data_IF_900093299677
#
_entry.id   IF_900093299677
#
_cell.length_a   1.000
_cell.length_b   1.000
_cell.length_c   1.000
_cell.angle_alpha   90.00
_cell.angle_beta   90.00
_cell.angle_gamma   90.00
#
_symmetry.space_group_name_H-M   'P 1'
#
loop_
_entity.id
_entity.type
_entity.pdbx_description
1 polymer ?
#
# COMPACT_ATOMS: atom_id res chain seq x y z
N UNK A 1 16.95 -26.61 -14.69
CA UNK A 1 16.61 -25.96 -15.08
C UNK A 1 16.99 -24.36 -14.21
N UNK A 2 17.53 -23.25 -14.93
CA UNK A 2 18.25 -22.14 -14.79
C UNK A 2 17.85 -21.27 -14.00
N UNK A 3 16.50 -21.07 -14.26
CA UNK A 3 15.65 -19.87 -14.08
C UNK A 3 14.40 -20.58 -12.99
N UNK A 4 14.90 -21.28 -12.04
CA UNK A 4 13.64 -21.80 -10.76
C UNK A 4 14.08 -20.44 -10.08
N UNK A 5 12.38 -19.93 -9.41
CA UNK A 5 12.43 -19.04 -8.42
C UNK A 5 12.49 -19.53 -6.78
N UNK A 6 12.81 -20.79 -6.95
CA UNK A 6 13.26 -21.23 -5.58
C UNK A 6 14.47 -20.73 -5.15
N UNK A 7 15.12 -19.58 -3.91
CA UNK A 7 16.15 -19.82 -3.66
C UNK A 7 17.28 -20.14 -3.49
N UNK A 8 17.98 -20.33 -4.49
CA UNK A 8 19.21 -21.20 -4.26
C UNK A 8 20.94 -20.25 -4.18
N UNK A 9 21.64 -19.99 -3.19
CA UNK A 9 22.57 -19.23 -2.84
C UNK A 9 23.63 -19.42 -4.32
N UNK A 10 23.47 -20.82 -5.12
CA UNK A 10 24.55 -20.43 -5.86
C UNK A 10 24.45 -19.63 -6.96
N UNK A 11 23.19 -19.72 -7.13
CA UNK A 11 22.53 -18.60 -8.31
C UNK A 11 22.54 -17.49 -8.01
N UNK A 12 23.01 -16.52 -6.60
CA UNK A 12 23.24 -15.41 -6.72
C UNK A 12 24.42 -14.39 -7.47
N UNK A 13 23.81 -13.71 -8.08
CA UNK A 13 24.25 -12.75 -9.04
C UNK A 13 24.33 -11.36 -8.09
N UNK A 14 25.96 -11.08 -8.15
CA UNK A 14 26.73 -10.12 -7.50
C UNK A 14 26.32 -8.58 -8.03
N UNK A 15 26.13 -8.36 -9.37
CA UNK A 15 25.41 -7.50 -10.31
C UNK A 15 24.70 -6.73 -9.69
N UNK A 16 24.57 -5.11 -9.94
CA UNK A 16 23.66 -4.50 -9.88
C UNK A 16 23.72 -4.05 -8.54
N UNK A 17 24.61 -3.90 -8.02
CA UNK A 17 25.05 -3.53 -6.44
C UNK A 17 24.85 -4.27 -5.16
N UNK A 18 24.27 -5.82 -5.84
CA UNK A 18 23.95 -6.44 -4.75
C UNK A 18 25.13 -7.11 -4.27
N UNK A 19 26.13 -7.29 -4.58
CA UNK A 19 27.43 -7.27 -4.14
C UNK A 19 28.03 -6.55 -2.98
N UNK A 20 27.80 -5.45 -3.53
CA UNK A 20 28.36 -4.49 -2.64
C UNK A 20 27.25 -3.95 -1.66
N UNK A 21 26.16 -4.26 -1.76
CA UNK A 21 25.19 -3.98 -0.79
C UNK A 21 25.31 -5.84 0.03
N UNK A 22 25.67 -6.52 -0.08
CA UNK A 22 25.94 -8.10 0.65
C UNK A 22 27.22 -7.18 1.39
N UNK A 23 28.59 -6.92 0.58
CA UNK A 23 29.63 -6.76 1.46
C UNK A 23 29.13 -5.61 2.86
N UNK A 24 28.46 -4.38 2.57
CA UNK A 24 28.10 -3.43 3.10
C UNK A 24 27.46 -4.36 4.80
N UNK A 25 26.72 -4.50 4.02
CA UNK A 25 25.63 -5.95 5.23
C UNK A 25 26.44 -6.56 6.34
N UNK A 26 27.45 -7.58 5.62
CA UNK A 26 28.24 -8.03 6.68
C UNK A 26 29.27 -7.01 7.78
N UNK A 27 29.59 -5.85 6.74
CA UNK A 27 30.43 -4.85 7.48
C UNK A 27 29.83 -4.14 9.16
N UNK A 28 28.21 -3.98 8.53
CA UNK A 28 27.76 -3.20 9.40
C UNK A 28 27.54 -4.06 10.74
N UNK A 29 27.12 -5.16 10.13
CA UNK A 29 26.60 -6.96 11.11
C UNK A 29 28.19 -6.78 12.27
N UNK A 30 29.07 -6.92 11.57
CA UNK A 30 30.66 -7.00 12.38
C UNK A 30 31.07 -6.04 13.15
N UNK A 31 29.94 -4.65 12.42
CA UNK A 31 30.73 -3.39 13.21
C UNK A 31 30.02 -3.37 14.45
N UNK A 32 28.83 -4.33 14.69
CA UNK A 32 28.16 -3.92 15.99
C UNK A 32 26.77 -3.05 15.69
N UNK A 33 26.11 -2.99 14.72
CA UNK A 33 25.48 -1.69 14.01
C UNK A 33 24.00 -2.09 14.69
N UNK A 34 23.50 -1.64 15.44
CA UNK A 34 22.04 -1.65 15.71
C UNK A 34 20.97 -1.78 15.61
N UNK A 35 20.94 -1.35 14.06
CA UNK A 35 19.70 -1.61 13.12
C UNK A 35 19.47 -1.41 11.95
N UNK A 36 19.58 -2.46 10.39
CA UNK A 36 19.77 -2.13 9.82
C UNK A 36 18.68 -2.64 8.86
N UNK A 37 18.59 -2.03 7.65
CA UNK A 37 17.23 -1.83 6.75
C UNK A 37 17.57 -1.71 5.21
N UNK A 38 16.69 -3.43 5.09
CA UNK A 38 16.98 -3.11 3.46
C UNK A 38 15.88 -3.38 2.62
N UNK A 39 15.43 -2.81 1.80
CA UNK A 39 14.32 -2.20 0.84
C UNK A 39 14.22 -2.57 -0.17
N UNK A 40 12.96 -3.48 -0.88
CA UNK A 40 12.77 -3.67 -2.87
C UNK A 40 12.22 -3.90 -2.70
N UNK A 41 11.10 -4.13 -4.18
CA UNK A 41 10.25 -4.46 -4.93
C UNK A 41 10.46 -6.20 -4.67
N UNK A 42 8.79 -6.28 -5.01
CA UNK A 42 8.27 -7.55 -4.64
C UNK A 42 9.19 -8.29 -6.22
N UNK A 43 10.21 -9.35 -5.65
CA UNK A 43 10.86 -10.17 -6.44
C UNK A 43 12.43 -9.60 -6.75
N UNK A 44 12.65 -8.75 -6.09
CA UNK A 44 13.87 -7.86 -5.98
C UNK A 44 15.01 -8.75 -5.55
N UNK A 45 15.06 -9.77 -5.20
CA UNK A 45 15.94 -10.64 -4.70
C UNK A 45 16.62 -10.68 -2.94
N UNK A 46 15.32 -9.88 -2.45
CA UNK A 46 15.97 -9.62 -0.84
C UNK A 46 16.00 -10.95 0.08
N UNK A 47 14.83 -12.01 -0.11
CA UNK A 47 15.24 -13.71 0.06
C UNK A 47 16.63 -13.98 -0.16
N UNK A 48 16.94 -13.88 -1.84
CA UNK A 48 18.54 -14.74 -2.04
C UNK A 48 19.37 -13.96 -1.44
N UNK A 49 19.11 -12.55 -1.35
CA UNK A 49 20.09 -11.45 -0.38
C UNK A 49 20.32 -11.90 1.13
N UNK A 50 19.69 -12.21 1.63
CA UNK A 50 19.01 -12.36 3.41
C UNK A 50 20.27 -14.29 2.81
N UNK A 51 19.37 -14.97 2.41
CA UNK A 51 19.97 -16.43 2.58
C UNK A 51 21.70 -16.41 2.27
N UNK A 52 22.17 -15.48 1.23
CA UNK A 52 23.10 -15.66 0.92
C UNK A 52 23.77 -14.67 2.04
N UNK A 53 23.74 -13.46 2.86
CA UNK A 53 24.26 -13.21 3.80
C UNK A 53 24.20 -13.97 5.16
N UNK A 54 23.46 -14.89 5.18
CA UNK A 54 23.29 -15.61 6.76
C UNK A 54 24.45 -16.56 6.36
N UNK A 55 24.77 -17.13 4.95
CA UNK A 55 26.16 -18.57 4.50
C UNK A 55 27.38 -17.48 4.46
N UNK A 56 27.35 -15.93 4.64
CA UNK A 56 28.80 -15.36 4.28
C UNK A 56 29.18 -14.96 5.71
N UNK A 57 28.16 -14.48 6.64
CA UNK A 57 28.40 -14.25 8.11
C UNK A 57 29.34 -15.20 8.61
N UNK A 58 30.22 -14.36 9.51
CA UNK A 58 31.16 -15.34 10.36
C UNK A 58 30.44 -15.97 10.95
N UNK A 59 31.48 -16.99 11.88
CA UNK A 59 30.74 -18.00 13.04
C UNK A 59 30.78 -17.40 14.02
N UNK A 60 31.43 -16.15 14.61
CA UNK A 60 31.08 -15.11 15.86
C UNK A 60 29.85 -14.95 15.48
N UNK A 61 28.86 -15.08 14.05
CA UNK A 61 28.33 -14.52 14.51
C UNK A 61 26.63 -15.19 14.26
N UNK A 62 25.88 -15.37 15.11
CA UNK A 62 24.80 -15.86 15.43
C UNK A 62 23.38 -15.77 15.01
N UNK A 63 22.53 -16.27 14.08
CA UNK A 63 21.58 -15.45 13.03
C UNK A 63 20.67 -16.06 13.75
N UNK A 64 19.22 -15.12 14.12
CA UNK A 64 18.08 -15.61 14.54
C UNK A 64 16.40 -15.25 12.95
N UNK A 65 16.79 -16.13 12.71
CA UNK A 65 15.84 -15.81 10.94
C UNK A 65 14.21 -15.84 11.17
N UNK A 66 13.39 -14.80 11.19
CA UNK A 66 12.08 -14.21 11.18
C UNK A 66 11.42 -14.14 9.47
N UNK A 67 10.56 -15.31 9.19
CA UNK A 67 10.02 -15.39 8.36
C UNK A 67 9.18 -14.78 7.93
N UNK A 68 8.21 -14.86 8.80
CA UNK A 68 6.40 -14.31 9.22
C UNK A 68 6.45 -13.80 10.23
N UNK A 69 6.68 -12.08 10.13
CA UNK A 69 6.78 -10.88 11.59
C UNK A 69 5.46 -10.76 12.02
N UNK A 70 4.36 -11.54 11.12
CA UNK A 70 2.74 -10.71 11.48
C UNK A 70 2.41 -11.49 12.97
N UNK A 71 3.14 -11.06 14.28
CA UNK A 71 2.95 -11.53 15.31
C UNK A 71 2.18 -10.24 16.30
N UNK A 72 1.80 -10.47 17.02
CA UNK A 72 1.81 -10.13 18.28
C UNK A 72 3.03 -9.50 19.41
N UNK A 73 3.35 -8.10 19.75
CA UNK A 73 4.42 -8.10 20.45
C UNK A 73 4.85 -8.88 21.48
N UNK A 74 3.98 -9.26 22.21
CA UNK A 74 4.67 -10.78 23.04
C UNK A 74 4.87 -11.84 22.78
N UNK A 75 4.15 -12.25 21.46
CA UNK A 75 4.64 -13.40 21.06
C UNK A 75 6.06 -13.50 20.07
N UNK A 76 6.29 -11.81 19.71
CA UNK A 76 7.66 -12.22 19.02
C UNK A 76 8.96 -12.25 20.03
N UNK A 77 8.91 -11.86 21.44
CA UNK A 77 10.05 -12.55 22.34
C UNK A 77 9.92 -14.02 22.63
N UNK A 78 8.45 -14.48 22.57
CA UNK A 78 8.70 -16.10 22.54
C UNK A 78 9.17 -16.65 21.45
N UNK A 79 9.22 -16.03 20.12
CA UNK A 79 9.38 -16.50 19.16
C UNK A 79 11.47 -16.40 19.04
N UNK A 80 11.79 -15.26 19.14
CA UNK A 80 13.03 -15.22 19.53
C UNK A 80 13.84 -16.19 20.13
N UNK A 81 13.07 -16.26 21.69
CA UNK A 81 13.44 -16.92 22.51
C UNK A 81 13.91 -18.30 21.98
N UNK A 82 12.66 -19.00 21.24
CA UNK A 82 12.69 -20.40 21.22
C UNK A 82 13.43 -20.72 19.50
N UNK A 83 14.02 -19.56 18.97
CA UNK A 83 14.87 -19.65 18.11
C UNK A 83 16.88 -19.24 18.68
N UNK A 84 16.26 -18.91 19.69
CA UNK A 84 17.89 -19.02 20.44
C UNK A 84 17.54 -20.45 21.37
N UNK A 85 17.27 -21.49 21.43
CA UNK A 85 16.89 -22.52 21.85
C UNK A 85 16.68 -22.63 23.68
N UNK A 86 16.06 -21.55 24.02
CA UNK A 86 15.72 -20.93 25.73
C UNK A 86 14.49 -21.85 25.71
N UNK A 87 14.27 -22.50 27.13
CA UNK A 87 13.45 -23.11 27.60
C UNK A 87 12.50 -21.86 27.90
N UNK A 88 11.17 -21.51 27.39
CA UNK A 88 10.79 -20.26 27.93
C UNK A 88 9.36 -20.91 27.82
N UNK A 89 8.68 -21.13 28.99
CA UNK A 89 7.00 -21.66 28.86
C UNK A 89 6.51 -20.70 28.42
N UNK A 90 5.06 -21.05 28.13
CA UNK A 90 4.15 -20.26 27.16
C UNK A 90 3.53 -19.29 28.24
N UNK A 91 3.74 -19.65 29.81
CA UNK A 91 2.75 -19.36 30.64
C UNK A 91 3.70 -17.96 31.90
N UNK A 92 5.10 -17.75 31.06
CA UNK A 92 6.07 -16.77 31.43
C UNK A 92 5.62 -15.51 31.48
N UNK A 93 5.44 -14.68 32.28
CA UNK A 93 5.33 -13.24 31.37
C UNK A 93 6.21 -12.82 31.20
N UNK A 94 5.84 -11.26 30.37
CA UNK A 94 7.08 -10.59 29.23
C UNK A 94 8.30 -10.52 29.96
N UNK A 95 8.23 -9.70 31.00
CA UNK A 95 9.31 -9.76 31.90
C UNK A 95 10.22 -10.64 31.99
N UNK A 96 9.88 -11.72 33.02
CA UNK A 96 10.57 -13.11 32.49
C UNK A 96 11.08 -13.78 31.34
N UNK A 97 10.56 -13.22 30.52
CA UNK A 97 11.11 -13.51 28.95
C UNK A 97 11.89 -12.60 28.67
N UNK A 98 12.04 -11.58 28.91
CA UNK A 98 12.92 -10.36 28.34
C UNK A 98 13.96 -10.74 29.57
N UNK A 99 13.88 -10.99 30.60
CA UNK A 99 15.07 -11.09 31.25
C UNK A 99 15.82 -12.03 31.05
N UNK A 100 15.28 -13.11 30.46
CA UNK A 100 15.90 -14.62 30.12
C UNK A 100 16.99 -14.45 28.94
N UNK A 101 16.42 -13.65 28.15
CA UNK A 101 16.72 -13.40 26.65
C UNK A 101 18.05 -12.47 27.02
N UNK A 102 18.03 -11.35 28.12
CA UNK A 102 18.64 -10.52 28.01
C UNK A 102 20.10 -11.58 28.61
N UNK A 103 20.14 -12.43 29.69
CA UNK A 103 20.99 -13.21 30.43
C UNK A 103 21.50 -14.39 28.82
N UNK A 104 20.98 -14.62 28.33
CA UNK A 104 21.02 -15.26 27.14
C UNK A 104 22.44 -14.21 26.17
N UNK A 105 21.68 -13.22 26.59
CA UNK A 105 22.64 -12.72 25.00
C UNK A 105 24.05 -12.12 25.72
N UNK A 106 23.94 -11.55 26.89
CA UNK A 106 25.22 -11.45 27.49
C UNK A 106 26.41 -12.71 27.80
N UNK A 107 25.18 -13.95 27.91
CA UNK A 107 26.01 -15.24 27.78
C UNK A 107 26.90 -15.08 26.35
N UNK A 108 26.26 -15.17 25.30
CA UNK A 108 26.78 -15.41 24.03
C UNK A 108 27.49 -14.62 23.72
N UNK A 109 27.60 -12.87 24.31
CA UNK A 109 28.86 -11.67 24.41
C UNK A 109 29.31 -12.06 24.75
N UNK A 110 30.14 -12.59 26.13
CA UNK A 110 30.81 -13.33 26.69
C UNK A 110 31.85 -14.16 26.34
N UNK A 111 31.19 -14.69 25.64
CA UNK A 111 31.91 -16.21 24.44
C UNK A 111 32.41 -15.46 22.91
N UNK A 112 32.06 -14.25 23.05
CA UNK A 112 32.67 -13.26 21.82
C UNK A 112 31.67 -13.60 20.30
N UNK A 113 30.64 -14.05 20.57
CA UNK A 113 29.51 -14.41 19.59
C UNK A 113 28.77 -13.09 19.79
N UNK A 114 28.08 -12.53 18.67
CA UNK A 114 27.33 -11.51 18.11
C UNK A 114 25.67 -12.43 17.60
N UNK A 115 25.21 -11.60 18.57
CA UNK A 115 23.43 -12.41 17.80
C UNK A 115 22.93 -10.94 16.72
N UNK A 116 22.31 -11.53 15.40
CA UNK A 116 21.71 -10.71 15.10
C UNK A 116 20.53 -11.82 14.66
N UNK A 117 19.27 -10.33 14.33
CA UNK A 117 17.85 -11.14 13.87
C UNK A 117 17.57 -10.87 12.50
N UNK A 118 17.28 -11.54 11.56
CA UNK A 118 16.92 -11.28 10.28
C UNK A 118 15.37 -11.23 10.34
N UNK A 119 14.86 -9.92 9.75
CA UNK A 119 13.17 -10.04 9.23
C UNK A 119 13.37 -10.00 8.25
N UNK A 120 12.61 -10.71 7.83
CA UNK A 120 12.03 -10.96 6.51
C UNK A 120 10.34 -10.45 6.57
N UNK A 121 9.89 -9.64 5.81
CA UNK A 121 8.60 -9.21 5.06
C UNK A 121 8.06 -7.89 6.00
N UNK A 122 9.17 -7.36 6.47
CA UNK A 122 9.20 -6.57 7.97
C UNK A 122 8.14 -5.54 7.65
N UNK A 123 7.45 -5.03 6.55
CA UNK A 123 6.42 -4.51 6.13
C UNK A 123 4.83 -4.95 7.01
N UNK A 124 4.72 -6.38 7.15
CA UNK A 124 3.90 -7.17 7.24
C UNK A 124 3.78 -6.70 8.81
N UNK A 125 4.45 -6.29 9.40
CA UNK A 125 4.64 -6.03 10.95
C UNK A 125 3.61 -5.23 11.45
N UNK A 126 2.69 -5.24 12.53
CA UNK A 126 2.23 -4.46 13.16
C UNK A 126 2.97 -3.06 13.44
N UNK A 127 2.35 -1.90 13.99
CA UNK A 127 3.44 -0.88 14.11
C UNK A 127 3.74 -1.27 15.59
N UNK A 128 3.03 -1.76 16.51
CA UNK A 128 3.39 -2.14 18.04
C UNK A 128 4.33 -3.46 18.04
N UNK A 129 4.46 -4.05 16.79
CA UNK A 129 5.35 -5.22 16.75
C UNK A 129 6.72 -4.27 16.74
N UNK A 130 6.90 -3.37 15.74
CA UNK A 130 8.21 -2.93 15.07
C UNK A 130 8.39 -1.84 16.50
N UNK A 131 7.31 -0.97 17.17
CA UNK A 131 8.26 -0.92 18.24
C UNK A 131 8.77 -2.02 19.62
N UNK A 132 8.18 -2.77 19.57
CA UNK A 132 8.80 -4.23 20.51
C UNK A 132 10.18 -4.49 19.99
N UNK A 133 10.25 -4.55 18.32
CA UNK A 133 11.88 -4.57 17.99
C UNK A 133 12.47 -3.65 18.29
N UNK A 134 12.12 -2.58 18.39
CA UNK A 134 13.00 -1.09 18.79
C UNK A 134 13.60 -1.31 20.24
N UNK A 135 12.60 -1.62 21.06
CA UNK A 135 12.56 -1.78 22.53
C UNK A 135 14.24 -2.79 22.86
N UNK A 136 13.95 -4.00 21.97
CA UNK A 136 14.77 -5.25 22.34
C UNK A 136 16.30 -4.89 21.70
N UNK A 137 16.49 -3.76 20.65
CA UNK A 137 17.45 -3.17 20.19
C UNK A 137 18.35 -2.05 21.20
N UNK A 138 17.62 -1.71 22.48
CA UNK A 138 18.41 -1.35 23.80
C UNK A 138 18.62 -2.27 24.56
N UNK A 139 18.80 -3.72 24.35
CA UNK A 139 19.46 -4.36 25.01
C UNK A 139 21.19 -4.42 24.86
N UNK A 140 22.16 -3.82 25.51
CA UNK A 140 23.48 -3.68 25.38
C UNK A 140 24.05 -3.46 26.63
N UNK A 141 25.09 -4.18 26.77
CA UNK A 141 26.00 -3.50 27.55
C UNK A 141 26.48 -1.73 27.79
N UNK A 142 27.47 -1.40 28.70
CA UNK A 142 28.22 0.11 28.55
C UNK A 142 28.28 0.38 27.64
N UNK A 143 29.26 -0.58 26.86
CA UNK A 143 30.22 -0.64 25.50
C UNK A 143 29.68 -1.33 24.35
N UNK A 144 28.87 -2.46 24.64
CA UNK A 144 28.23 -2.82 22.86
C UNK A 144 27.07 -3.58 22.87
N UNK A 145 26.21 -3.15 21.93
CA UNK A 145 24.91 -3.74 21.81
C UNK A 145 24.91 -5.34 21.81
N UNK A 146 24.22 -5.62 22.60
CA UNK A 146 23.73 -7.21 22.73
C UNK A 146 23.09 -7.97 21.47
N UNK A 147 22.24 -7.38 20.89
CA UNK A 147 21.23 -7.72 19.84
C UNK A 147 21.56 -6.36 18.62
N UNK A 148 21.39 -7.16 17.47
CA UNK A 148 21.55 -6.19 16.30
C UNK A 148 20.11 -6.83 14.99
N UNK A 149 19.42 -5.90 14.57
CA UNK A 149 18.47 -6.09 13.86
C UNK A 149 18.67 -5.99 12.24
N UNK A 150 18.38 -6.73 11.20
CA UNK A 150 18.27 -6.62 10.12
C UNK A 150 17.04 -6.55 9.70
N UNK A 151 16.07 -5.67 9.04
CA UNK A 151 14.71 -5.95 8.49
C UNK A 151 14.98 -5.62 7.26
N UNK A 152 14.44 -6.83 6.56
CA UNK A 152 14.30 -6.63 4.82
C UNK A 152 12.84 -6.64 4.75
N UNK A 153 12.28 -5.60 3.51
CA UNK A 153 11.56 -5.46 3.61
C UNK A 153 10.87 -4.85 2.24
N UNK A 154 9.19 -4.31 2.28
CA UNK A 154 8.97 -3.44 0.44
C UNK A 154 8.95 -2.06 0.98
N UNK A 155 8.75 -1.16 0.15
CA UNK A 155 8.80 0.21 -0.24
C UNK A 155 7.40 0.49 1.00
N UNK A 156 6.33 -0.37 1.33
CA UNK A 156 5.76 -0.21 2.63
C UNK A 156 5.93 -0.11 3.33
N UNK A 157 7.18 -0.63 4.29
CA UNK A 157 8.06 -0.42 5.22
C UNK A 157 8.38 0.70 5.25
N UNK A 158 9.01 1.33 4.35
CA UNK A 158 9.36 2.82 4.41
C UNK A 158 8.00 3.99 4.69
N UNK A 159 7.05 3.68 4.02
CA UNK A 159 5.42 4.33 4.55
C UNK A 159 5.52 4.07 6.10
N UNK A 160 5.47 3.21 6.33
CA UNK A 160 5.36 2.75 8.13
C UNK A 160 6.19 3.56 8.75
N UNK A 161 7.48 3.42 8.37
CA UNK A 161 8.84 3.55 9.24
C UNK A 161 8.63 5.39 9.15
N UNK A 162 8.46 5.91 8.27
CA UNK A 162 7.65 7.31 8.15
C UNK A 162 6.86 8.21 8.88
N UNK A 163 5.92 6.86 9.20
CA UNK A 163 4.55 7.64 10.09
C UNK A 163 5.52 8.67 11.78
N UNK A 164 4.36 9.70 12.04
CA UNK A 164 5.12 9.90 13.03
C UNK A 164 5.16 9.37 14.54
N UNK A 165 4.11 8.28 15.01
CA UNK A 165 4.54 7.10 16.02
C UNK A 165 5.36 6.89 15.49
N UNK A 166 6.18 6.53 14.26
CA UNK A 166 7.75 5.39 13.89
C UNK A 166 8.69 6.29 13.92
N UNK A 167 8.41 7.33 14.01
CA UNK A 167 9.97 8.87 14.18
C UNK A 167 11.34 8.25 14.98
N UNK A 168 11.18 7.62 16.20
CA UNK A 168 12.22 7.23 17.03
C UNK A 168 12.59 5.81 16.55
N UNK A 169 11.77 5.35 15.58
CA UNK A 169 12.28 3.67 14.93
C UNK A 169 13.35 4.06 13.72
N UNK A 170 12.64 5.26 13.18
CA UNK A 170 13.64 5.35 12.11
C UNK A 170 14.63 6.52 11.96
N UNK A 171 14.64 6.89 13.63
CA UNK A 171 16.26 7.35 13.65
C UNK A 171 17.23 6.35 14.41
N UNK A 172 16.89 5.42 14.35
CA UNK A 172 17.84 4.28 15.03
C UNK A 172 18.49 3.53 14.10
N UNK A 173 17.78 3.66 12.93
CA UNK A 173 18.29 2.66 11.81
C UNK A 173 19.52 3.27 11.45
N UNK A 174 20.86 2.80 11.27
CA UNK A 174 21.81 2.99 11.21
C UNK A 174 22.18 3.00 9.93
N UNK A 175 22.17 2.17 9.16
CA UNK A 175 21.80 1.98 7.34
C UNK A 175 20.51 1.65 6.69
N UNK A 176 20.58 2.18 5.41
CA UNK A 176 19.09 1.93 4.56
C UNK A 176 19.86 1.37 3.32
N UNK A 177 19.66 0.46 2.51
CA UNK A 177 19.73 0.06 1.35
C UNK A 177 18.77 -0.14 0.94
N UNK A 178 18.86 -0.22 -0.54
CA UNK A 178 17.42 -0.58 -1.75
C UNK A 178 18.06 -1.35 -2.85
N UNK A 179 16.89 -2.20 -2.91
CA UNK A 179 17.23 -3.15 -4.34
C UNK A 179 16.47 -2.80 -5.35
N UNK A 180 17.64 -1.57 -6.08
CA UNK A 180 16.37 -1.36 -6.97
C UNK A 180 16.33 -2.45 -8.53
N UNK A 181 15.30 -1.87 -9.14
CA UNK A 181 14.73 -2.98 -10.30
C UNK A 181 16.13 -2.78 -11.28
N UNK A 182 16.20 -3.96 -12.15
CA UNK A 182 17.66 -4.24 -13.10
C UNK A 182 17.19 -3.06 -14.14
N UNK A 183 18.68 -2.92 -14.88
CA UNK A 183 18.93 -1.88 -16.18
C UNK A 183 19.08 -2.84 -17.38
N UNK A 184 18.75 -2.92 -18.31
CA UNK A 184 18.74 -3.41 -19.43
C UNK A 184 20.18 -4.40 -19.85
N UNK A 185 21.29 -3.52 -19.28
CA UNK A 185 22.58 -4.28 -19.23
C UNK A 185 22.85 -5.42 -18.11
N UNK A 186 22.18 -4.52 -16.72
CA UNK A 186 22.03 -5.78 -15.90
C UNK A 186 21.30 -7.00 -15.98
N UNK A 187 19.95 -7.02 -16.86
CA UNK A 187 19.08 -8.32 -17.21
C UNK A 187 19.89 -8.82 -17.98
N UNK A 188 20.77 -8.37 -19.04
CA UNK A 188 21.74 -9.12 -20.26
C UNK A 188 22.73 -10.23 -19.00
N UNK A 189 23.40 -9.49 -17.95
CA UNK A 189 24.18 -9.83 -17.02
C UNK A 189 24.26 -10.89 -16.17
N UNK A 190 22.81 -10.66 -15.67
CA UNK A 190 21.91 -11.24 -15.24
C UNK A 190 21.83 -12.90 -15.58
N UNK A 191 21.03 -12.41 -16.85
CA UNK A 191 20.62 -13.85 -17.60
C UNK A 191 21.88 -14.94 -18.26
N UNK A 192 23.38 -14.42 -18.71
CA UNK A 192 24.37 -14.97 -18.42
C UNK A 192 24.54 -15.40 -17.57
N UNK A 193 24.60 -15.11 -16.46
CA UNK A 193 25.31 -15.74 -15.24
C UNK A 193 24.64 -16.73 -15.24
N UNK A 194 22.86 -16.85 -15.31
CA UNK A 194 22.38 -17.84 -14.34
C UNK A 194 22.51 -18.89 -15.33
N UNK A 195 22.90 -18.71 -16.76
CA UNK A 195 23.18 -19.93 -17.77
C UNK A 195 24.63 -20.58 -17.16
N UNK A 196 25.44 -19.55 -16.93
CA UNK A 196 26.60 -20.13 -17.07
C UNK A 196 26.69 -20.75 -15.60
N UNK A 197 26.21 -20.65 -14.60
CA UNK A 197 25.77 -21.23 -13.02
C UNK A 197 25.01 -22.48 -13.21
N UNK A 198 23.61 -22.76 -14.61
CA UNK A 198 23.94 -24.03 -14.79
C UNK A 198 24.33 -25.05 -15.92
N UNK A 199 25.66 -24.62 -16.30
CA UNK A 199 26.37 -25.19 -16.98
C UNK A 199 26.13 -25.44 -18.15
N UNK A 200 26.04 -23.92 -18.98
CA UNK A 200 25.96 -23.07 -19.99
C UNK A 200 26.86 -22.90 -20.80
N UNK A 201 27.45 -23.54 -21.52
CA UNK A 201 28.89 -22.71 -22.11
C UNK A 201 28.99 -21.62 -23.41
N UNK A 202 27.66 -21.73 -23.76
CA UNK A 202 27.27 -21.04 -25.00
C UNK A 202 26.64 -19.70 -24.56
N UNK A 203 27.31 -18.20 -24.61
CA UNK A 203 26.86 -17.23 -24.59
C UNK A 203 25.89 -16.19 -24.98
N UNK A 204 25.20 -16.66 -26.38
CA UNK A 204 24.24 -16.18 -26.82
C UNK A 204 23.25 -16.78 -27.10
N UNK A 205 22.24 -17.32 -26.22
CA UNK A 205 21.05 -18.03 -25.89
C UNK A 205 19.78 -16.85 -26.03
N UNK A 206 20.10 -15.66 -25.79
CA UNK A 206 19.36 -14.67 -25.85
C UNK A 206 20.45 -13.35 -26.21
N UNK A 207 19.98 -13.19 -27.57
CA UNK A 207 19.83 -12.30 -28.36
C UNK A 207 19.58 -10.47 -27.94
N UNK A 208 20.18 -9.75 -28.06
CA UNK A 208 20.51 -8.20 -27.37
C UNK A 208 18.88 -7.83 -27.90
N UNK A 209 18.04 -8.36 -28.99
CA UNK A 209 16.67 -7.94 -29.41
C UNK A 209 15.61 -8.02 -27.99
N UNK A 210 16.01 -10.02 -27.90
CA UNK A 210 15.29 -10.30 -26.79
C UNK A 210 15.65 -10.13 -25.66
N UNK A 211 16.26 -9.75 -24.84
CA UNK A 211 17.26 -9.41 -23.84
C UNK A 211 16.74 -7.84 -23.54
N UNK A 212 16.52 -6.69 -24.42
CA UNK A 212 15.89 -5.34 -24.78
C UNK A 212 14.13 -5.83 -24.17
N UNK A 213 13.83 -6.45 -24.47
CA UNK A 213 12.48 -6.64 -24.39
C UNK A 213 12.20 -7.38 -23.23
N UNK A 214 12.96 -8.22 -22.90
CA UNK A 214 12.75 -9.18 -21.56
C UNK A 214 12.86 -7.94 -20.64
N UNK A 215 13.96 -6.85 -20.43
CA UNK A 215 13.91 -6.08 -19.69
C UNK A 215 12.69 -5.03 -19.13
N UNK A 216 12.40 -4.63 -20.87
CA UNK A 216 10.92 -3.95 -20.58
C UNK A 216 9.58 -4.47 -19.97
N UNK A 217 9.46 -5.87 -20.39
CA UNK A 217 7.95 -6.96 -20.06
C UNK A 217 8.44 -7.01 -18.55
N UNK A 218 9.79 -7.04 -17.76
CA UNK A 218 9.84 -7.55 -17.21
C UNK A 218 10.02 -6.28 -15.73
N UNK A 219 10.68 -5.16 -16.71
CA UNK A 219 10.52 -4.16 -15.80
C UNK A 219 11.62 -4.43 -14.95
N UNK A 220 12.48 -4.97 -14.97
CA UNK A 220 14.27 -5.41 -14.84
C UNK A 220 13.53 -5.85 -13.27
N UNK A 221 12.26 -6.25 -12.53
CA UNK A 221 11.94 -7.79 -11.88
C UNK A 221 12.81 -8.91 -11.86
N UNK A 222 13.74 -9.51 -10.71
CA UNK A 222 14.15 -10.45 -11.21
C UNK A 222 13.77 -11.66 -11.35
N UNK A 223 12.39 -11.38 -10.40
CA UNK A 223 11.10 -12.65 -10.43
C UNK A 223 10.52 -13.05 -11.68
N UNK A 224 10.38 -11.44 -12.54
CA UNK A 224 9.85 -11.65 -13.71
C UNK A 224 11.00 -11.86 -14.95
N UNK A 225 11.59 -11.88 -14.65
CA UNK A 225 12.91 -11.91 -15.76
C UNK A 225 12.90 -13.55 -15.87
N UNK A 226 13.12 -14.08 -14.45
CA UNK A 226 13.25 -15.56 -14.55
C UNK A 226 12.15 -16.55 -14.91
N UNK A 227 10.78 -15.92 -14.63
CA UNK A 227 9.44 -16.77 -15.13
C UNK A 227 9.49 -16.42 -16.72
N UNK A 228 10.26 -15.55 -17.36
CA UNK A 228 9.70 -15.53 -18.66
C UNK A 228 11.18 -16.13 -19.65
N UNK A 229 12.05 -16.26 -18.65
CA UNK A 229 13.26 -16.61 -19.29
C UNK A 229 13.42 -18.36 -19.01
N UNK A 230 12.51 -18.94 -17.66
CA UNK A 230 12.16 -20.24 -17.42
C UNK A 230 10.92 -20.74 -18.73
N UNK A 231 10.22 -19.87 -19.55
CA UNK A 231 9.09 -20.49 -19.86
C UNK A 231 9.70 -20.21 -21.92
N UNK A 232 10.40 -19.51 -22.12
CA UNK A 232 11.05 -18.73 -22.93
C UNK A 232 12.39 -20.06 -23.51
N UNK A 233 12.55 -20.76 -22.71
CA UNK A 233 13.58 -22.07 -22.20
C UNK A 233 13.05 -23.59 -22.63
N UNK A 234 11.81 -23.43 -21.79
CA UNK A 234 10.61 -24.29 -22.08
C UNK A 234 10.20 -24.46 -23.63
N UNK A 235 9.86 -23.59 -24.11
CA UNK A 235 9.30 -23.12 -25.64
C UNK A 235 10.53 -23.71 -26.51
N UNK A 236 11.79 -23.22 -26.51
CA UNK A 236 12.63 -23.06 -26.97
C UNK A 236 13.08 -25.16 -27.56
N UNK A 237 12.95 -25.56 -26.47
CA UNK A 237 13.38 -27.32 -26.07
C UNK A 237 12.03 -27.88 -26.24
N UNK A 238 11.34 -27.60 -26.84
CA UNK A 238 10.05 -28.12 -27.03
C UNK A 238 10.14 -28.07 -28.91
N UNK A 239 10.84 -27.28 -29.22
CA UNK A 239 10.92 -26.83 -31.03
C UNK A 239 12.53 -27.06 -31.14
N UNK A 240 13.12 -27.86 -30.54
CA UNK A 240 14.93 -27.68 -30.97
C UNK A 240 15.75 -26.89 -31.41
N UNK A 241 15.13 -25.94 -30.44
CA UNK A 241 15.98 -24.80 -31.10
C UNK A 241 16.96 -24.14 -30.43
N UNK A 242 18.32 -23.82 -31.04
CA UNK A 242 19.09 -23.34 -30.11
C UNK A 242 19.77 -22.27 -29.60
N UNK A 243 18.70 -21.29 -30.08
CA UNK A 243 18.48 -19.34 -29.93
C UNK A 243 17.41 -19.33 -29.36
N UNK A 244 17.23 -18.15 -28.71
CA UNK A 244 15.77 -17.50 -28.40
C UNK A 244 15.43 -16.53 -29.45
N UNK A 245 13.79 -16.56 -29.86
CA UNK A 245 13.71 -15.76 -30.67
C UNK A 245 12.65 -15.12 -30.38
N UNK A 246 12.14 -13.44 -30.77
CA UNK A 246 10.75 -12.59 -30.47
C UNK A 246 9.67 -13.81 -30.53
N UNK A 247 9.17 -14.72 -31.26
CA UNK A 247 7.91 -15.71 -31.07
C UNK A 247 8.36 -16.33 -29.54
N UNK A 248 9.01 -16.98 -29.31
CA UNK A 248 9.09 -17.68 -27.81
C UNK A 248 9.29 -16.61 -27.01
N UNK A 249 9.37 -15.26 -26.77
CA UNK A 249 9.45 -14.43 -25.38
C UNK A 249 7.65 -13.93 -25.71
N UNK A 250 6.79 -13.70 -27.30
CA UNK A 250 5.48 -12.95 -27.19
C UNK A 250 4.26 -14.56 -26.65
N UNK A 251 5.33 -15.59 -26.60
CA UNK A 251 3.89 -16.80 -25.85
C UNK A 251 4.56 -16.58 -24.60
N UNK A 252 5.98 -16.20 -23.57
CA UNK A 252 6.18 -16.77 -22.85
C UNK A 252 5.52 -15.26 -22.05
N UNK A 253 5.19 -13.94 -22.86
CA UNK A 253 4.76 -12.92 -22.37
C UNK A 253 2.95 -13.32 -22.34
N UNK A 254 2.49 -13.71 -22.57
CA UNK A 254 1.05 -14.05 -22.82
C UNK A 254 0.47 -15.31 -22.02
N UNK A 255 1.33 -16.25 -21.85
CA UNK A 255 1.03 -16.75 -20.47
C UNK A 255 1.87 -16.35 -19.09
N UNK A 256 2.11 -15.16 -19.04
CA UNK A 256 2.65 -14.72 -17.37
C UNK A 256 1.53 -13.24 -17.30
N UNK A 257 0.61 -13.75 -16.37
CA UNK A 257 -0.33 -12.74 -15.99
C UNK A 257 0.49 -11.66 -15.16
N UNK A 258 1.06 -10.75 -16.56
CA UNK A 258 1.86 -9.58 -15.50
C UNK A 258 0.71 -8.60 -15.09
N UNK A 259 0.81 -7.83 -14.07
CA UNK A 259 -0.35 -6.88 -14.50
C UNK A 259 0.19 -6.11 -15.22
N UNK A 260 -0.83 -5.98 -16.31
CA UNK A 260 -0.24 -4.48 -17.20
C UNK A 260 -0.56 -3.25 -16.63
N UNK A 261 0.38 -2.76 -16.36
CA UNK A 261 0.90 -1.29 -16.40
C UNK A 261 1.52 -0.98 -17.75
N UNK A 262 0.69 -0.34 -18.54
CA UNK A 262 0.91 -0.53 -19.93
C UNK A 262 2.29 0.63 -19.85
N UNK A 263 3.33 0.32 -20.22
CA UNK A 263 4.81 0.54 -20.52
C UNK A 263 4.53 1.89 -21.82
N UNK A 264 3.45 2.14 -22.35
CA UNK A 264 3.61 3.26 -23.12
C UNK A 264 3.45 4.39 -22.67
N UNK A 265 2.92 4.64 -21.62
CA UNK A 265 2.84 6.30 -20.84
C UNK A 265 3.57 7.06 -20.43
N UNK A 266 4.93 6.40 -19.92
CA UNK A 266 6.09 7.55 -19.44
C UNK A 266 7.24 8.17 -20.35
N UNK A 267 7.15 7.29 -21.84
CA UNK A 267 7.54 8.18 -22.79
C UNK A 267 6.92 9.52 -23.39
N UNK A 268 5.47 9.38 -23.51
CA UNK A 268 4.09 10.65 -23.78
C UNK A 268 4.27 11.60 -22.79
N UNK A 269 4.77 11.61 -21.56
CA UNK A 269 4.88 12.52 -20.34
C UNK A 269 5.91 13.40 -20.60
N UNK A 270 6.85 12.94 -21.16
CA UNK A 270 8.03 13.89 -21.89
C UNK A 270 8.24 14.44 -23.06
N UNK A 271 7.47 14.03 -24.28
CA UNK A 271 6.90 15.01 -24.89
C UNK A 271 5.75 15.55 -25.07
N UNK A 272 4.55 15.81 -23.91
CA UNK A 272 4.24 16.25 -23.75
C UNK A 272 4.69 17.52 -22.87
N UNK A 273 5.75 17.63 -22.40
CA UNK A 273 6.13 18.81 -21.50
C UNK A 273 6.93 19.72 -22.88
N UNK A 274 6.99 19.32 -24.02
CA UNK A 274 7.69 19.95 -25.49
C UNK A 274 6.75 21.19 -25.78
N UNK A 275 5.48 20.34 -25.50
CA UNK A 275 4.34 20.81 -26.89
C UNK A 275 3.75 22.37 -26.40
N UNK A 276 3.83 22.80 -24.85
CA UNK A 276 3.69 24.03 -24.60
C UNK A 276 4.38 25.09 -25.23
N UNK A 277 5.86 24.76 -25.21
CA UNK A 277 6.76 25.19 -25.21
C UNK A 277 7.14 25.70 -26.80
N UNK A 278 6.65 24.99 -28.17
CA UNK A 278 6.61 24.97 -29.33
C UNK A 278 5.44 26.09 -29.21
N UNK A 279 4.45 25.70 -28.94
CA UNK A 279 3.26 26.25 -29.17
C UNK A 279 3.24 27.53 -28.50
N UNK A 280 3.71 28.29 -27.39
CA UNK A 280 4.01 29.34 -27.17
C UNK A 280 5.44 30.21 -28.18
N UNK A 281 6.23 29.86 -28.64
CA UNK A 281 7.28 29.98 -29.71
C UNK A 281 6.71 30.35 -31.07
N UNK A 282 5.24 29.46 -31.69
CA UNK A 282 4.61 29.91 -32.47
C UNK A 282 3.73 30.94 -32.54
N UNK A 283 3.09 31.08 -31.38
CA UNK A 283 2.68 32.60 -30.66
C UNK A 283 3.19 33.77 -30.96
N UNK A 284 4.19 33.07 -30.06
CA UNK A 284 5.21 34.79 -30.16
C UNK A 284 5.66 35.29 -31.32
N UNK A 285 5.85 34.46 -32.45
CA UNK A 285 6.21 34.58 -33.80
C UNK A 285 5.13 35.84 -34.62
N UNK A 286 3.79 34.52 -34.60
CA UNK A 286 2.86 35.25 -35.03
C UNK A 286 2.45 36.90 -34.75
N UNK A 287 2.44 36.81 -33.11
CA UNK A 287 1.89 38.21 -32.78
C UNK A 287 3.16 39.33 -32.92
N UNK A 288 4.46 38.94 -33.36
CA UNK A 288 5.48 39.85 -33.66
C UNK A 288 4.78 40.22 -35.27
N UNK A 289 4.89 39.20 -36.37
CA UNK A 289 4.12 39.51 -37.65
C UNK A 289 2.72 40.59 -37.35
N UNK A 290 1.96 40.69 -36.57
CA UNK A 290 0.69 41.42 -36.15
C UNK A 290 1.15 42.43 -36.22
N UNK A 291 1.69 43.42 -35.29
CA UNK A 291 2.14 45.06 -34.87
C UNK A 291 3.05 45.52 -36.21
N UNK A 292 2.76 45.41 -37.26
CA UNK A 292 3.45 46.22 -38.48
C UNK A 292 2.63 46.84 -39.21
N UNK A 293 2.38 48.49 -38.86
CA UNK A 293 1.60 49.46 -39.53
C UNK A 293 0.29 49.43 -40.23
N UNK A 294 -0.36 50.40 -40.52
CA UNK A 294 -1.02 50.94 -41.55
C UNK A 294 -1.16 52.23 -40.81
N UNK A 295 -0.08 53.63 -41.56
CA UNK A 295 -0.28 54.83 -41.82
C UNK A 295 -0.30 54.53 -43.05
N UNK A 296 -1.94 55.32 -43.39
CA UNK A 296 -2.33 55.81 -44.45
C UNK A 296 -3.95 55.99 -44.77
N UNK A 297 -3.95 57.71 -45.02
CA UNK A 297 -5.08 58.43 -45.17
C UNK A 297 -6.22 58.10 -46.24
N UNK A 298 -7.42 58.08 -45.61
CA UNK A 298 -8.57 57.95 -47.31
C UNK A 298 -9.93 57.82 -46.40
N UNK A 299 -10.43 59.02 -46.89
CA UNK A 299 -11.77 59.40 -46.36
C UNK A 299 -12.91 58.27 -47.55
N UNK A 300 -14.31 58.60 -46.80
CA UNK A 300 -15.75 58.74 -47.22
C UNK A 300 -16.22 57.32 -46.74
N UNK A 301 -17.40 57.84 -46.20
CA UNK A 301 -18.52 57.87 -46.72
C UNK A 301 -19.53 58.34 -45.16
N UNK A 302 -20.09 59.59 -44.89
CA UNK A 302 -21.18 59.71 -44.72
C UNK A 302 -22.30 58.88 -44.28
N UNK A 303 -23.56 58.54 -43.51
CA UNK A 303 -24.41 59.39 -42.19
C UNK A 303 -25.17 58.88 -41.93
N UNK A 304 -26.84 59.42 -40.73
CA UNK A 304 -27.15 59.04 -39.72
C UNK A 304 -28.16 58.50 -39.57
N UNK A 305 -29.26 59.04 -38.17
CA UNK A 305 -30.08 58.89 -37.77
C UNK A 305 -30.59 57.22 -36.87
N UNK A 306 -31.12 57.17 -35.92
CA UNK A 306 -31.67 58.45 -34.69
C UNK A 306 -33.44 57.46 -33.99
N UNK A 307 -33.06 57.63 -32.85
CA UNK A 307 -34.52 57.85 -31.81
C UNK A 307 -35.55 56.62 -31.99
N UNK A 308 -35.98 56.24 -30.92
CA UNK A 308 -36.80 56.14 -29.96
C UNK A 308 -36.91 55.75 -28.90
N UNK A 309 -36.71 56.36 -27.83
CA UNK A 309 -37.98 56.97 -26.76
C UNK A 309 -38.93 55.60 -26.46
N UNK A 310 -39.52 55.41 -25.14
CA UNK A 310 -39.37 56.32 -23.78
C UNK A 310 -39.92 55.49 -22.41
N UNK A 311 -39.74 56.36 -21.31
CA UNK A 311 -40.29 56.08 -20.36
C UNK A 311 -40.06 55.04 -19.33
N UNK A 312 -38.78 55.45 -18.09
CA UNK A 312 -39.88 56.11 -16.60
C UNK A 312 -40.75 55.31 -16.49
N UNK A 313 -41.13 55.48 -14.79
CA UNK A 313 -39.90 55.62 -13.36
C UNK A 313 -40.46 55.05 -12.27
N UNK A 314 -39.80 55.12 -11.34
CA UNK A 314 -40.21 54.81 -9.67
C UNK A 314 -41.13 54.62 -8.87
N UNK A 315 -40.85 53.69 -8.04
CA UNK A 315 -41.21 54.39 -6.47
C UNK A 315 -42.45 53.56 -5.93
N UNK A 316 -42.41 52.87 -4.73
CA UNK A 316 -43.72 53.20 -3.64
C UNK A 316 -43.18 51.80 -2.97
N UNK A 317 -43.21 52.16 -1.47
CA UNK A 317 -43.05 51.61 -0.50
C UNK A 317 -44.51 50.94 0.46
N UNK A 318 -44.62 49.75 1.01
CA UNK A 318 -44.57 49.64 2.98
C UNK A 318 -45.25 48.07 2.93
N UNK A 319 -45.10 47.79 3.67
CA UNK A 319 -45.35 47.12 5.19
C UNK A 319 -46.11 45.62 5.34
N UNK A 320 -45.76 45.39 6.60
CA UNK A 320 -46.38 44.34 7.33
C UNK A 320 -46.94 42.89 7.05
N UNK A 321 -46.47 41.88 7.58
CA UNK A 321 -46.84 41.66 8.87
C UNK A 321 -46.81 40.55 10.09
N UNK A 322 -46.29 40.77 11.41
CA UNK A 322 -45.42 40.19 12.50
C UNK A 322 -46.48 39.15 13.09
N UNK A 323 -45.87 38.52 13.89
CA UNK A 323 -46.23 37.61 15.38
C UNK A 323 -47.60 36.33 15.52
N UNK A 324 -47.27 35.86 16.33
CA UNK A 324 -47.73 34.83 16.98
C UNK A 324 -46.67 34.05 17.64
N UNK A 325 -46.12 34.48 18.87
CA UNK A 325 -46.38 33.95 20.46
C UNK A 325 -46.33 32.36 20.96
N UNK A 326 -45.36 31.65 21.77
CA UNK A 326 -45.21 31.04 23.06
C UNK A 326 -45.83 30.06 23.30
N UNK A 327 -44.76 28.97 23.56
CA UNK A 327 -44.62 27.87 24.51
C UNK A 327 -45.79 27.38 25.40
N UNK A 328 -46.18 26.14 25.50
CA UNK A 328 -45.60 25.29 26.76
C UNK A 328 -45.41 23.91 26.63
N UNK A 329 -44.57 22.97 27.33
CA UNK A 329 -44.89 21.66 27.45
C UNK A 329 -43.64 20.92 26.32
N UNK A 330 -42.16 21.21 27.00
CA UNK A 330 -41.54 20.15 27.88
C UNK A 330 -41.56 19.31 27.79
N UNK A 331 -40.38 18.22 27.39
CA UNK A 331 -39.99 17.30 28.02
C UNK A 331 -39.10 16.29 26.72
N UNK A 332 -38.25 16.54 26.15
CA UNK A 332 -37.70 15.64 25.32
C UNK A 332 -36.79 16.43 24.45
N UNK A 333 -35.40 17.00 24.76
CA UNK A 333 -34.77 18.13 24.20
C UNK A 333 -33.55 18.33 24.81
N UNK A 334 -32.11 17.86 24.98
CA UNK A 334 -30.71 18.06 25.53
C UNK A 334 -30.14 17.15 24.66
N UNK A 335 -30.27 17.15 23.18
CA UNK A 335 -29.15 16.45 21.97
C UNK A 335 -29.08 16.50 21.10
N UNK A 336 -29.88 17.30 20.13
CA UNK A 336 -30.08 17.57 18.73
C UNK A 336 -29.69 19.21 18.19
N UNK A 337 -29.01 19.91 18.67
CA UNK A 337 -28.85 21.17 17.66
C UNK A 337 -27.54 21.69 17.72
N UNK A 338 -26.44 20.55 16.64
CA UNK A 338 -25.44 21.16 16.60
C UNK A 338 -24.66 20.33 15.41
N UNK A 339 -24.80 19.04 14.61
CA UNK A 339 -24.08 18.49 14.16
C UNK A 339 -25.01 18.02 12.59
N UNK A 340 -24.67 19.04 11.24
CA UNK A 340 -25.32 19.13 10.20
C UNK A 340 -24.28 17.43 9.14
N UNK A 341 -25.22 16.30 8.95
CA UNK A 341 -24.80 15.32 8.21
C UNK A 341 -24.35 15.63 7.12
N UNK A 342 -23.08 15.19 6.64
CA UNK A 342 -22.71 15.04 5.80
C UNK A 342 -23.38 14.38 4.10
N UNK A 343 -24.36 13.44 4.34
CA UNK A 343 -25.65 12.88 3.58
C UNK A 343 -26.21 14.16 3.60
N UNK A 344 -26.87 14.72 3.92
CA UNK A 344 -27.81 15.94 4.15
C UNK A 344 -27.31 16.70 3.07
N UNK A 345 -26.20 17.10 2.75
CA UNK A 345 -25.63 17.70 1.90
C UNK A 345 -25.22 17.86 0.17
N UNK A 346 -25.77 16.04 0.32
CA UNK A 346 -26.34 15.62 -1.23
C UNK A 346 -27.30 15.16 -1.66
N UNK A 347 -28.52 15.27 -1.10
CA UNK A 347 -30.22 14.85 -0.65
C UNK A 347 -30.60 15.23 -1.55
N UNK A 348 -29.92 15.87 -2.38
CA UNK A 348 -30.57 16.52 -3.81
C UNK A 348 -31.18 15.97 -4.92
N UNK A 349 -30.99 14.58 -5.56
CA UNK A 349 -31.09 13.78 -6.48
C UNK A 349 -30.86 12.75 -6.50
N UNK A 350 -31.15 11.42 -5.82
CA UNK A 350 -30.64 10.13 -5.67
C UNK A 350 -29.74 9.68 -4.32
N UNK A 351 -29.99 9.74 -3.12
CA UNK A 351 -30.00 9.17 -2.20
C UNK A 351 -30.78 8.89 -0.87
N UNK A 352 -32.26 8.72 -1.58
CA UNK A 352 -32.98 8.11 -0.86
C UNK A 352 -33.00 7.15 0.35
N UNK A 353 -32.46 6.21 -0.38
CA UNK A 353 -32.18 4.64 0.34
C UNK A 353 -31.22 4.95 1.39
N UNK A 354 -29.74 5.15 0.95
CA UNK A 354 -28.99 5.63 2.07
C UNK A 354 -29.11 6.66 3.25
N UNK A 355 -29.76 7.66 2.95
CA UNK A 355 -30.44 8.21 4.30
C UNK A 355 -31.18 7.78 5.45
N UNK A 356 -32.61 6.55 4.15
CA UNK A 356 -32.60 5.70 5.44
C UNK A 356 -32.15 4.86 6.09
N UNK A 357 -31.16 4.13 5.70
CA UNK A 357 -30.45 3.16 6.53
C UNK A 357 -29.62 3.74 7.10
N UNK A 358 -29.32 5.04 7.23
CA UNK A 358 -28.42 5.47 8.09
C UNK A 358 -29.20 6.30 9.18
N UNK A 359 -30.36 6.23 9.00
CA UNK A 359 -30.93 6.74 10.40
C UNK A 359 -31.67 5.29 11.05
N UNK A 360 -31.68 4.13 10.48
CA UNK A 360 -32.22 2.82 10.89
C UNK A 360 -30.91 2.63 11.46
N UNK A 361 -30.02 2.58 10.87
CA UNK A 361 -28.47 2.18 11.34
C UNK A 361 -28.36 2.81 12.96
N UNK A 362 -28.35 3.99 13.27
CA UNK A 362 -27.95 4.82 14.00
C UNK A 362 -29.12 4.03 15.68
N UNK A 363 -30.75 3.93 14.83
CA UNK A 363 -31.08 3.50 15.74
C UNK A 363 -31.15 2.24 16.27
N UNK A 364 -30.50 1.04 15.40
CA UNK A 364 -29.84 -0.26 16.09
C UNK A 364 -28.60 -0.20 16.75
N UNK A 365 -27.64 0.41 16.26
CA UNK A 365 -26.96 0.79 17.24
C UNK A 365 -27.25 1.05 18.46
N UNK A 366 -27.81 1.73 19.02
CA UNK A 366 -28.50 2.32 20.15
C UNK A 366 -29.22 1.24 20.85
N UNK A 367 -29.31 0.19 20.62
CA UNK A 367 -30.39 -0.67 20.61
C UNK A 367 -29.43 -2.35 21.42
N UNK A 368 -28.23 -2.02 20.45
CA UNK A 368 -27.73 -3.58 21.17
C UNK A 368 -26.77 -3.57 21.51
N UNK A 369 -26.41 -4.37 22.32
CA UNK A 369 -25.61 -4.78 23.47
C UNK A 369 -24.05 -5.19 22.14
N UNK A 370 -23.20 -3.92 23.13
CA UNK A 370 -21.57 -3.99 22.85
C UNK A 370 -20.95 -5.56 22.13
N UNK A 371 -21.59 -6.49 23.30
CA UNK A 371 -21.05 -7.73 23.04
C UNK A 371 -21.39 -8.44 21.55
N UNK A 372 -22.23 -7.91 20.95
CA UNK A 372 -22.74 -8.66 19.67
C UNK A 372 -21.58 -8.15 18.26
N UNK A 373 -21.50 -8.80 17.34
CA UNK A 373 -20.49 -8.90 16.25
C UNK A 373 -21.41 -8.74 14.58
N UNK A 374 -21.19 -8.21 14.07
CA UNK A 374 -21.80 -7.41 13.03
C UNK A 374 -20.40 -8.19 11.73
N UNK A 375 -20.98 -8.27 10.56
CA UNK A 375 -19.79 -8.53 8.99
C UNK A 375 -19.85 -6.68 8.34
N UNK A 376 -19.10 -6.59 8.39
CA UNK A 376 -18.22 -5.30 7.78
C UNK A 376 -18.59 -5.87 6.06
N UNK A 377 -18.96 -5.27 5.10
CA UNK A 377 -18.95 -5.90 3.53
C UNK A 377 -17.85 -4.86 3.21
N UNK A 378 -17.87 -3.33 3.42
CA UNK A 378 -17.22 -2.69 2.47
C UNK A 378 -17.14 -1.44 3.08
N UNK A 379 -15.76 -0.66 2.65
CA UNK A 379 -15.69 0.94 3.52
C UNK A 379 -14.98 1.62 2.38
N UNK A 380 -15.80 3.11 2.58
CA UNK A 380 -15.39 3.82 1.19
C UNK A 380 -14.83 5.43 1.65
N UNK A 381 -13.90 5.90 1.38
CA UNK A 381 -13.77 7.74 1.68
C UNK A 381 -15.32 8.13 1.73
N UNK A 382 -15.50 8.84 2.65
CA UNK A 382 -17.24 9.44 2.67
C UNK A 382 -16.52 11.28 1.81
N UNK A 383 -15.62 10.87 1.09
CA UNK A 383 -15.35 12.50 1.03
C UNK A 383 -15.67 13.01 -0.75
N UNK A 384 -16.14 12.05 -1.36
CA UNK A 384 -16.61 12.04 -2.87
C UNK A 384 -17.84 12.03 -2.87
N UNK A 385 -18.60 12.45 -3.95
CA UNK A 385 -19.97 12.41 -4.62
C UNK A 385 -20.07 11.22 -5.16
N UNK A 386 -19.06 10.45 -5.90
CA UNK A 386 -18.34 9.62 -6.54
C UNK A 386 -18.51 8.40 -6.11
N UNK A 387 -18.66 8.34 -4.76
CA UNK A 387 -18.29 7.11 -3.78
C UNK A 387 -19.70 6.84 -3.39
N UNK A 388 -20.51 7.87 -2.62
CA UNK A 388 -21.63 7.83 -2.46
C UNK A 388 -23.31 7.15 -3.43
N UNK A 389 -22.53 7.53 -4.40
CA UNK A 389 -23.38 7.26 -5.68
C UNK A 389 -23.18 6.16 -5.93
N UNK A 390 -21.90 4.98 -5.88
CA UNK A 390 -21.73 4.13 -6.42
C UNK A 390 -22.82 3.12 -5.50
N UNK A 391 -21.93 3.34 -3.63
CA UNK A 391 -22.71 2.40 -2.96
C UNK A 391 -24.28 2.51 -2.96
N UNK A 392 -24.90 3.26 -3.15
CA UNK A 392 -26.38 3.55 -3.61
C UNK A 392 -26.37 2.70 -4.72
N UNK A 393 -25.78 2.94 -5.75
CA UNK A 393 -26.18 1.80 -7.00
C UNK A 393 -25.74 0.32 -6.93
N UNK A 394 -24.72 0.22 -5.85
CA UNK A 394 -24.63 -0.95 -5.21
C UNK A 394 -25.78 -1.82 -4.39
N UNK A 395 -26.27 -1.11 -3.56
CA UNK A 395 -27.69 -0.98 -2.59
C UNK A 395 -29.16 -1.08 -3.84
N UNK A 396 -28.98 -0.61 -4.87
CA UNK A 396 -30.28 -0.51 -5.88
C UNK A 396 -30.53 -1.36 -6.98
N UNK A 397 -29.39 -2.41 -6.61
CA UNK A 397 -29.03 -3.39 -7.64
C UNK A 397 -30.37 -4.90 -6.65
N UNK A 398 -31.19 -4.77 -7.96
CA UNK A 398 -32.80 -6.28 -7.65
C UNK A 398 -32.07 -7.10 -7.23
N UNK A 399 -30.97 -7.60 -7.07
CA UNK A 399 -30.33 -8.64 -6.19
C UNK A 399 -29.28 -8.58 -5.03
N UNK A 400 -29.89 -7.24 -4.41
CA UNK A 400 -29.14 -6.89 -3.14
C UNK A 400 -30.69 -6.38 -2.34
N UNK A 401 -31.41 -6.07 -2.93
CA UNK A 401 -32.99 -5.56 -2.63
C UNK A 401 -33.31 -6.24 -1.48
N UNK A 402 -33.37 -7.81 -1.42
CA UNK A 402 -34.00 -8.75 -0.37
C UNK A 402 -33.29 -8.82 1.05
N UNK A 403 -31.84 -8.40 0.90
CA UNK A 403 -31.03 -8.11 2.20
C UNK A 403 -30.75 -6.95 2.79
N UNK A 404 -32.11 -5.95 2.40
CA UNK A 404 -31.68 -4.35 2.59
C UNK A 404 -31.68 -4.25 3.91
N UNK A 405 -33.06 -4.97 4.33
CA UNK A 405 -33.04 -4.56 6.08
C UNK A 405 -32.31 -5.66 6.76
N UNK A 406 -31.34 -6.27 6.75
CA UNK A 406 -29.97 -6.49 7.03
C UNK A 406 -28.81 -5.92 7.20
N UNK A 407 -28.89 -5.05 6.43
CA UNK A 407 -27.38 -3.95 6.05
C UNK A 407 -27.92 -2.51 6.33
N UNK A 408 -27.00 -2.46 7.20
CA UNK A 408 -26.22 -1.50 8.21
C UNK A 408 -25.32 -0.07 7.04
N UNK A 409 -25.65 0.65 7.50
CA UNK A 409 -24.88 2.07 6.71
C UNK A 409 -24.73 2.99 7.36
N UNK A 410 -23.46 2.51 8.05
CA UNK A 410 -22.76 4.24 8.76
C UNK A 410 -21.87 4.67 8.68
N UNK A 411 -21.73 6.06 9.20
CA UNK A 411 -21.01 7.06 8.75
C UNK A 411 -19.84 7.35 9.86
N UNK A 412 -18.18 6.54 9.94
CA UNK A 412 -17.59 6.79 10.95
C UNK A 412 -16.20 7.76 10.57
N UNK A 413 -15.20 7.71 11.48
CA UNK A 413 -13.74 8.30 11.12
C UNK A 413 -12.89 7.17 11.40
N UNK A 414 -12.22 6.92 10.26
CA UNK A 414 -10.76 5.77 10.48
C UNK A 414 -9.82 6.86 10.46
N UNK A 415 -8.48 7.14 11.23
CA UNK A 415 -7.58 7.60 10.66
C UNK A 415 -7.81 9.08 10.63
N UNK A 416 -8.48 9.76 10.69
CA UNK A 416 -9.08 10.97 10.60
C UNK A 416 -9.42 11.60 9.81
N UNK A 417 -9.92 10.48 8.40
CA UNK A 417 -10.68 10.58 7.17
C UNK A 417 -12.34 9.44 7.73
N UNK A 418 -13.48 10.98 6.46
CA UNK A 418 -14.64 10.67 7.03
C UNK A 418 -14.48 9.45 5.87
N UNK A 419 -15.90 8.10 6.77
CA UNK A 419 -15.34 6.88 6.32
C UNK A 419 -16.76 6.65 5.93
N UNK A 420 -17.44 5.67 5.17
CA UNK A 420 -18.62 5.44 4.88
C UNK A 420 -18.66 4.02 4.68
N UNK A 421 -19.36 3.59 5.99
CA UNK A 421 -18.81 1.79 6.12
C UNK A 421 -20.13 0.94 5.85
N UNK A 422 -20.49 -0.25 5.18
CA UNK A 422 -21.54 -0.95 5.08
C UNK A 422 -21.32 -2.34 6.16
N UNK A 423 -22.09 -2.77 6.56
CA UNK A 423 -22.30 -3.73 7.47
C UNK A 423 -23.28 -4.49 7.28
N UNK A 424 -23.55 -6.00 7.99
CA UNK A 424 -24.31 -6.82 7.63
C UNK A 424 -24.81 -7.61 8.33
N UNK A 425 -26.08 -7.92 9.18
CA UNK A 425 -26.31 -8.29 10.27
C UNK A 425 -26.23 -8.13 11.50
N UNK A 426 -26.39 -8.57 12.57
CA UNK A 426 -25.79 -8.51 14.08
C UNK A 426 -26.37 -10.18 15.04
N UNK A 427 -25.01 -10.53 15.70
CA UNK A 427 -24.58 -12.10 15.69
C UNK A 427 -24.18 -11.93 17.18
N UNK A 428 -24.63 -12.90 18.59
CA UNK A 428 -24.61 -12.65 19.73
C UNK A 428 -23.26 -13.63 19.71
N UNK A 429 -22.41 -13.43 19.09
CA UNK A 429 -21.17 -13.95 19.23
C UNK A 429 -19.95 -14.38 17.75
N UNK A 430 -18.82 -14.62 18.30
CA UNK A 430 -18.32 -14.92 16.61
C UNK A 430 -18.30 -15.95 15.77
N UNK A 431 -18.76 -16.89 16.81
CA UNK A 431 -18.59 -18.16 16.04
C UNK A 431 -19.95 -18.40 15.53
N UNK A 432 -21.28 -17.36 15.64
CA UNK A 432 -22.43 -17.12 14.75
C UNK A 432 -22.26 -16.17 13.82
N UNK A 433 -21.32 -15.21 13.92
CA UNK A 433 -20.58 -14.34 12.86
C UNK A 433 -19.85 -14.80 11.65
N UNK A 434 -19.34 -15.74 12.36
CA UNK A 434 -18.26 -17.16 11.20
C UNK A 434 -19.13 -17.75 10.57
N UNK A 435 -20.48 -18.48 10.91
CA UNK A 435 -20.87 -19.24 10.48
C UNK A 435 -21.96 -18.38 9.21
N UNK A 436 -22.71 -17.50 9.75
CA UNK A 436 -23.15 -16.51 8.32
C UNK A 436 -21.78 -15.81 7.80
N UNK A 437 -20.90 -15.87 7.82
CA UNK A 437 -20.02 -15.51 7.29
C UNK A 437 -19.75 -15.88 5.43
N UNK A 438 -19.66 -17.31 6.05
CA UNK A 438 -19.64 -19.28 5.19
C UNK A 438 -21.02 -19.05 3.83
N UNK A 439 -22.38 -18.66 4.75
CA UNK A 439 -23.36 -18.79 4.27
C UNK A 439 -23.99 -17.25 3.73
N UNK A 440 -22.94 -16.04 3.27
CA UNK A 440 -22.90 -14.83 2.30
C UNK A 440 -23.16 -15.17 1.01
N UNK A 441 -24.29 -14.58 0.70
CA UNK A 441 -24.47 -14.51 -0.88
C UNK A 441 -23.46 -14.38 -1.50
N UNK A 442 -23.30 -15.18 -2.61
CA UNK A 442 -22.18 -14.95 -3.23
C UNK A 442 -21.95 -13.15 -4.16
N UNK A 443 -22.55 -12.67 -3.89
CA UNK A 443 -23.08 -11.24 -4.59
C UNK A 443 -22.46 -10.01 -3.26
N UNK A 444 -21.87 -10.44 -1.91
CA UNK A 444 -21.14 -10.29 -1.25
C UNK A 444 -20.41 -10.44 -0.28
N UNK A 445 -20.08 -11.52 -0.66
CA UNK A 445 -18.45 -12.19 -0.57
C UNK A 445 -17.83 -11.35 -1.72
N UNK A 446 -17.92 -11.05 -2.84
CA UNK A 446 -16.92 -10.63 -3.96
C UNK A 446 -16.18 -9.12 -2.83
N UNK A 447 -16.57 -8.48 -1.79
CA UNK A 447 -16.47 -7.59 -1.28
C UNK A 447 -14.96 -7.70 0.12
N UNK A 448 -14.95 -9.09 0.25
CA UNK A 448 -14.11 -9.39 1.21
C UNK A 448 -14.20 -8.85 2.73
N UNK A 449 -15.21 -9.60 2.83
CA UNK A 449 -16.15 -9.20 4.21
C UNK A 449 -15.49 -9.64 5.52
N UNK A 450 -15.73 -8.74 6.61
CA UNK A 450 -14.39 -9.34 7.57
C UNK A 450 -15.58 -9.41 8.82
N UNK A 451 -15.46 -10.14 9.77
CA UNK A 451 -16.47 -10.05 11.16
C UNK A 451 -15.49 -8.69 11.96
N UNK A 452 -16.28 -8.28 12.85
CA UNK A 452 -16.08 -7.23 13.91
C UNK A 452 -17.22 -6.77 14.62
N UNK A 453 -16.47 -6.50 16.00
CA UNK A 453 -17.71 -6.13 17.09
C UNK A 453 -18.22 -4.83 16.76
N UNK A 454 -19.60 -4.90 17.16
CA UNK A 454 -20.49 -3.48 17.39
C UNK A 454 -19.31 -2.45 18.58
N UNK A 455 -18.99 -2.96 19.41
CA UNK A 455 -17.92 -1.72 20.31
C UNK A 455 -17.10 -0.95 19.71
N UNK A 456 -16.34 -1.97 18.45
CA UNK A 456 -15.16 -0.83 17.08
C UNK A 456 -16.37 -0.35 16.47
N UNK A 457 -17.53 -0.85 16.25
CA UNK A 457 -18.42 0.18 15.48
C UNK A 457 -18.74 1.74 15.75
N UNK A 458 -18.68 1.55 17.14
CA UNK A 458 -19.69 2.72 17.91
C UNK A 458 -18.18 3.22 18.26
N UNK A 459 -17.07 2.80 18.66
CA UNK A 459 -16.11 3.99 19.00
C UNK A 459 -16.09 4.73 17.55
N UNK A 460 -16.12 3.73 16.46
CA UNK A 460 -15.39 4.83 14.88
C UNK A 460 -16.59 6.01 14.58
N UNK A 461 -18.13 5.52 14.91
CA UNK A 461 -19.25 6.60 14.99
C UNK A 461 -18.99 7.85 16.12
N UNK A 462 -18.80 7.54 17.12
CA UNK A 462 -18.82 8.68 18.20
C UNK A 462 -17.17 9.48 18.16
N UNK A 463 -16.09 8.88 17.59
CA UNK A 463 -14.79 9.54 17.21
C UNK A 463 -15.09 10.65 16.48
N UNK A 464 -16.18 11.21 16.22
CA UNK A 464 -16.63 12.31 15.29
C UNK A 464 -17.08 13.66 15.42
#
# INVERSE_FOLDING_TARGET
>A
MPFKNTPDSRFFFPGAQRGAILDALIYAICGGESMIKVVGEVGSGKTMLCRTLQLRLPDSVEVVYLAHPSLTPDNILHVIANELHLDVRAELNRFEVLSTLQHCLLDRHAMGKQVVILIEEAQNMPLDTLEEVRLLSNLETQQHKLLQIVLFGQPELDQHLGTKSMRQFKERVGYSFDLPPFSISEVRDYLNHRMHVAGSQASDFFPPRVIRRIAGYSQGSIRRINLLADKMLLAAYAQNASQLTMPHLLNAVKDCVFNQQPWRLNRLKRVGYLWPVVVMTVLFALFQSSTLTPQDLGASWRQPLSERLVADAEVGNTNSSTVTKTAIRARTDVLDSGRVTFTKRFAGRGAKILTQRQIETRRWIASVDDSYYTIQLMTRTGTSRAEVEWIEQVLSQSQVAPYLNSIHVHEGVIGGQVVLAVSYGHYAGFSAARSALVELPKLLTRFQPFIRSIRSLENEINER
#
